data_IF_500723325403
#
_entry.id   IF_500723325403
#
_cell.length_a   1.000
_cell.length_b   1.000
_cell.length_c   1.000
_cell.angle_alpha   90.00
_cell.angle_beta   90.00
_cell.angle_gamma   90.00
#
_symmetry.space_group_name_H-M   'P 1'
#
loop_
_entity.id
_entity.type
_entity.pdbx_description
1 polymer ?
#
# COMPACT_ATOMS: atom_id res chain seq x y z
N UNK A 1 12.92 -26.79 -2.68
CA UNK A 1 11.35 -27.30 -2.36
C UNK A 1 11.19 -28.84 -3.23
N UNK A 2 10.92 -29.81 -2.40
CA UNK A 2 9.93 -31.13 -2.53
C UNK A 2 8.70 -31.12 -3.70
N UNK A 3 8.80 -31.76 -4.72
CA UNK A 3 7.48 -31.30 -5.70
C UNK A 3 5.88 -31.61 -4.81
N UNK A 4 6.06 -32.18 -3.86
CA UNK A 4 4.74 -32.46 -2.56
C UNK A 4 4.67 -31.10 -2.28
N UNK A 5 5.70 -30.39 -2.14
CA UNK A 5 5.72 -28.94 -1.00
C UNK A 5 4.93 -27.93 -2.50
N UNK A 6 5.21 -27.88 -3.67
CA UNK A 6 4.78 -26.83 -4.65
C UNK A 6 3.60 -27.67 -5.37
N UNK A 7 3.10 -28.52 -5.42
CA UNK A 7 1.44 -29.20 -5.13
C UNK A 7 0.75 -28.40 -3.74
N UNK A 8 1.32 -28.86 -2.58
CA UNK A 8 0.17 -28.40 -1.69
C UNK A 8 -0.13 -26.99 -1.84
N UNK A 9 0.81 -26.18 -2.18
CA UNK A 9 1.10 -24.98 -2.28
C UNK A 9 0.07 -24.17 -3.31
N UNK A 10 0.72 -24.80 -4.38
CA UNK A 10 -0.55 -24.64 -5.65
C UNK A 10 -2.42 -24.84 -5.31
N UNK A 11 -2.63 -25.68 -4.40
CA UNK A 11 -3.92 -26.62 -4.30
C UNK A 11 -4.13 -25.28 -2.64
N UNK A 12 -3.81 -25.19 -1.64
CA UNK A 12 -3.64 -24.19 -0.59
C UNK A 12 -4.07 -22.81 -1.36
N UNK A 13 -3.18 -21.98 -2.59
CA UNK A 13 -3.22 -21.07 -2.94
C UNK A 13 -4.43 -20.76 -3.87
N UNK A 14 -4.73 -21.86 -4.41
CA UNK A 14 -5.91 -21.66 -5.72
C UNK A 14 -7.01 -21.57 -4.58
N UNK A 15 -7.22 -22.75 -3.53
CA UNK A 15 -8.41 -23.04 -2.69
C UNK A 15 -8.82 -21.88 -1.64
N UNK A 16 -7.64 -20.80 -1.85
CA UNK A 16 -7.92 -19.86 -1.06
C UNK A 16 -8.37 -18.32 -2.25
N UNK A 17 -7.57 -18.82 -2.43
CA UNK A 17 -8.13 -17.37 -3.66
C UNK A 17 -9.58 -17.80 -4.36
N UNK A 18 -10.04 -18.96 -4.22
CA UNK A 18 -11.45 -19.33 -4.53
C UNK A 18 -12.42 -18.70 -3.81
N UNK A 19 -11.70 -19.18 -2.49
CA UNK A 19 -12.52 -18.54 -1.36
C UNK A 19 -13.06 -17.43 -1.70
N UNK A 20 -11.95 -16.43 -1.10
CA UNK A 20 -11.80 -15.25 -1.69
C UNK A 20 -13.11 -14.56 -2.49
N UNK A 21 -13.20 -15.07 -3.63
CA UNK A 21 -13.66 -14.89 -5.03
C UNK A 21 -15.26 -15.52 -4.53
N UNK A 22 -15.86 -16.30 -3.79
CA UNK A 22 -16.73 -16.69 -3.83
C UNK A 22 -18.06 -15.43 -2.91
N UNK A 23 -17.32 -14.58 -2.30
CA UNK A 23 -17.84 -13.42 -1.77
C UNK A 23 -18.14 -12.57 -2.99
N UNK A 24 -17.90 -13.06 -3.76
CA UNK A 24 -18.93 -11.83 -5.24
C UNK A 24 -20.68 -12.39 -5.57
N UNK A 25 -20.75 -13.90 -5.24
CA UNK A 25 -21.75 -14.56 -5.17
C UNK A 25 -22.85 -14.14 -3.89
N UNK A 26 -22.04 -14.14 -2.39
CA UNK A 26 -22.81 -13.53 -1.39
C UNK A 26 -21.80 -14.06 -0.05
N UNK A 27 -22.44 -13.38 0.92
CA UNK A 27 -21.64 -13.91 2.31
C UNK A 27 -21.55 -15.24 3.15
N UNK A 28 -20.86 -15.49 2.21
CA UNK A 28 -20.54 -17.53 2.51
C UNK A 28 -19.79 -17.69 3.56
N UNK A 29 -19.88 -19.07 4.20
CA UNK A 29 -19.33 -19.50 5.30
C UNK A 29 -17.82 -20.16 4.78
N UNK A 30 -17.59 -20.47 3.43
CA UNK A 30 -16.28 -20.53 2.69
C UNK A 30 -15.38 -19.23 2.86
N UNK A 31 -15.94 -17.76 2.67
CA UNK A 31 -15.20 -16.67 2.83
C UNK A 31 -15.12 -16.11 4.05
N UNK A 32 -15.74 -16.75 4.56
CA UNK A 32 -15.71 -16.06 5.90
C UNK A 32 -14.15 -16.99 6.85
N UNK A 33 -14.23 -18.44 6.73
CA UNK A 33 -13.24 -19.31 6.90
C UNK A 33 -11.87 -18.50 6.19
N UNK A 34 -12.07 -18.42 5.01
CA UNK A 34 -11.10 -17.62 4.42
C UNK A 34 -10.48 -15.91 4.91
N UNK A 35 -11.42 -15.27 5.37
CA UNK A 35 -11.01 -14.20 6.33
C UNK A 35 -10.33 -14.30 7.70
N UNK A 36 -11.09 -14.97 8.10
CA UNK A 36 -10.77 -15.41 9.56
C UNK A 36 -8.84 -15.79 9.66
N UNK A 37 -9.04 -16.80 8.59
CA UNK A 37 -7.28 -17.21 8.48
C UNK A 37 -6.26 -16.14 7.54
N UNK A 38 -6.90 -15.93 7.04
CA UNK A 38 -6.18 -14.31 6.35
C UNK A 38 -6.00 -13.03 7.96
N UNK A 39 -6.87 -13.08 8.49
CA UNK A 39 -6.55 -11.94 9.96
C UNK A 39 -5.62 -12.82 10.99
N UNK A 40 -6.18 -13.80 10.97
CA UNK A 40 -4.81 -14.64 11.99
C UNK A 40 -3.40 -14.87 11.71
N UNK A 41 -3.54 -15.35 10.42
CA UNK A 41 -2.17 -15.16 9.92
C UNK A 41 -1.63 -13.65 9.57
N UNK A 42 -2.06 -12.59 9.41
CA UNK A 42 -2.03 -11.54 9.65
C UNK A 42 -1.33 -10.82 11.08
N UNK A 43 -1.74 -11.25 12.01
CA UNK A 43 -1.79 -11.24 13.28
C UNK A 43 -1.17 -11.97 13.89
N UNK A 44 -0.49 -13.38 13.43
CA UNK A 44 0.69 -14.21 13.57
C UNK A 44 2.10 -13.36 13.22
N UNK A 45 2.12 -13.25 11.78
CA UNK A 45 3.06 -12.76 11.07
C UNK A 45 3.51 -10.90 12.17
N UNK A 46 2.69 -10.26 11.97
CA UNK A 46 3.21 -8.85 13.14
C UNK A 46 3.49 -9.29 14.36
N UNK A 47 2.80 -10.59 14.88
CA UNK A 47 3.11 -10.78 16.50
C UNK A 47 5.03 -11.35 16.51
N UNK A 48 5.22 -12.40 15.32
CA UNK A 48 6.01 -12.71 15.00
C UNK A 48 7.22 -12.27 15.07
N UNK A 49 6.80 -10.97 13.99
CA UNK A 49 8.08 -9.89 13.68
C UNK A 49 8.51 -8.88 14.32
N UNK A 50 7.75 -8.88 15.35
CA UNK A 50 7.18 -7.46 16.36
C UNK A 50 8.36 -8.43 17.46
N UNK A 51 8.04 -9.49 17.70
CA UNK A 51 9.43 -10.51 18.40
C UNK A 51 10.71 -10.32 18.51
N UNK A 52 11.00 -10.94 16.97
CA UNK A 52 12.18 -11.55 16.50
C UNK A 52 12.88 -10.09 16.19
N UNK A 53 12.23 -9.46 14.94
CA UNK A 53 12.54 -8.19 14.14
C UNK A 53 12.95 -6.64 15.11
N UNK A 54 12.02 -6.64 16.24
CA UNK A 54 11.53 -5.05 16.44
C UNK A 54 11.80 -5.56 18.10
N UNK A 55 11.62 -6.27 18.98
CA UNK A 55 12.22 -6.53 20.64
C UNK A 55 13.10 -7.37 20.48
N UNK A 56 13.51 -8.18 19.76
CA UNK A 56 15.10 -9.08 19.88
C UNK A 56 15.97 -8.24 19.82
N UNK A 57 16.64 -7.19 18.64
CA UNK A 57 17.29 -6.35 18.67
C UNK A 57 17.39 -5.22 19.54
N UNK A 58 15.95 -4.60 19.28
CA UNK A 58 16.22 -3.27 20.33
C UNK A 58 15.93 -3.54 21.18
N UNK A 59 15.55 -4.31 22.07
CA UNK A 59 15.11 -4.49 23.59
C UNK A 59 16.01 -5.76 24.53
N UNK A 60 15.89 -6.87 23.90
CA UNK A 60 16.75 -8.07 24.10
C UNK A 60 18.50 -7.91 24.39
N UNK A 61 18.79 -7.95 22.83
CA UNK A 61 20.20 -7.89 22.83
C UNK A 61 20.70 -6.73 23.73
N UNK A 62 20.47 -5.50 23.48
CA UNK A 62 21.29 -4.20 24.14
C UNK A 62 21.12 -4.86 25.66
N UNK A 63 19.57 -5.48 26.28
CA UNK A 63 19.61 -5.28 27.97
C UNK A 63 20.80 -6.26 28.20
N UNK A 64 21.18 -7.25 27.18
CA UNK A 64 22.31 -8.49 27.82
C UNK A 64 23.68 -7.97 27.40
N UNK A 65 23.60 -6.83 26.94
CA UNK A 65 24.99 -6.32 26.54
C UNK A 65 25.00 -5.07 27.96
N UNK A 66 24.57 -5.03 28.78
CA UNK A 66 24.27 -4.17 29.79
C UNK A 66 24.05 -2.33 29.25
N UNK A 67 23.47 -2.50 28.00
CA UNK A 67 23.03 -1.20 27.87
C UNK A 67 21.94 -0.84 28.11
N UNK A 68 21.50 0.09 29.13
CA UNK A 68 20.35 0.52 29.97
C UNK A 68 19.37 1.40 29.10
N UNK A 69 20.00 2.04 27.89
CA UNK A 69 18.98 2.65 26.82
C UNK A 69 17.73 2.59 26.70
N UNK A 70 17.76 0.70 26.47
CA UNK A 70 16.28 0.61 25.78
C UNK A 70 15.11 0.41 27.36
N UNK A 71 16.10 0.94 28.31
CA UNK A 71 14.78 0.55 29.61
C UNK A 71 13.71 1.38 29.91
N UNK A 72 14.29 2.88 29.20
CA UNK A 72 13.15 3.98 29.30
C UNK A 72 12.11 3.65 27.95
N UNK A 73 12.21 3.36 26.69
CA UNK A 73 11.17 3.34 25.96
C UNK A 73 10.63 1.88 26.01
N UNK A 74 11.06 1.08 26.98
CA UNK A 74 10.20 -0.38 27.23
C UNK A 74 9.61 -0.05 28.29
N UNK A 75 9.76 1.02 29.43
CA UNK A 75 8.55 1.09 30.30
C UNK A 75 7.93 1.55 29.77
N UNK A 76 7.94 2.85 28.84
CA UNK A 76 6.98 3.73 28.72
C UNK A 76 5.83 3.05 27.53
N UNK A 77 6.37 1.93 26.67
CA UNK A 77 6.01 0.49 25.98
C UNK A 77 5.00 0.04 26.58
N UNK A 78 5.17 -0.59 27.67
CA UNK A 78 4.30 -1.09 28.82
C UNK A 78 3.16 -0.34 29.78
N UNK A 79 3.68 1.17 29.55
CA UNK A 79 2.85 2.25 29.78
C UNK A 79 1.41 1.83 29.25
N UNK A 80 1.49 1.75 27.42
CA UNK A 80 0.77 1.50 26.86
C UNK A 80 -0.57 0.37 27.26
N UNK A 81 0.02 -0.50 27.57
CA UNK A 81 -0.75 -2.18 28.32
C UNK A 81 -1.70 -0.86 29.60
N UNK A 82 -1.50 -0.20 30.58
CA UNK A 82 -2.13 0.42 31.28
C UNK A 82 -3.42 0.68 30.85
N UNK A 83 -3.70 0.82 29.63
CA UNK A 83 -4.92 1.53 29.18
C UNK A 83 -5.60 0.61 28.91
N UNK A 84 -5.56 -0.66 29.19
CA UNK A 84 -6.82 -1.93 29.50
C UNK A 84 -7.32 -1.91 30.85
N UNK A 85 -6.57 -1.22 31.70
CA UNK A 85 -7.11 -0.39 33.80
C UNK A 85 -7.64 0.46 33.45
N UNK A 86 -8.66 0.70 33.34
CA UNK A 86 -9.46 2.10 33.54
C UNK A 86 -8.70 2.58 34.87
N UNK A 87 -8.46 2.82 36.04
CA UNK A 87 -7.94 2.63 37.13
C UNK A 87 -6.21 3.74 36.92
N UNK A 88 -5.79 3.09 35.71
CA UNK A 88 -4.34 3.59 35.72
C UNK A 88 -4.06 3.93 34.49
N UNK A 89 -4.96 4.04 33.17
CA UNK A 89 -4.91 4.42 32.36
C UNK A 89 -4.67 5.95 32.16
N UNK A 90 -4.47 6.62 32.96
CA UNK A 90 -3.82 8.04 32.96
C UNK A 90 -2.45 7.62 32.55
N UNK A 91 -1.54 6.89 33.23
CA UNK A 91 -0.21 6.61 32.75
C UNK A 91 0.35 6.44 31.24
N UNK A 92 -0.95 5.66 30.42
CA UNK A 92 -0.60 6.01 29.40
C UNK A 92 -0.27 7.03 28.37
N UNK A 93 -1.08 8.22 29.33
CA UNK A 93 -1.09 9.18 28.61
C UNK A 93 0.51 9.95 27.92
N UNK A 94 1.15 9.31 29.15
CA UNK A 94 2.42 9.49 29.21
C UNK A 94 3.61 9.33 27.86
N UNK A 95 3.19 8.15 28.03
CA UNK A 95 3.59 6.86 26.64
C UNK A 95 3.01 7.60 25.67
N UNK A 96 1.91 8.02 25.68
CA UNK A 96 1.19 8.33 23.97
C UNK A 96 2.08 9.97 23.60
N UNK A 97 2.56 11.40 24.79
CA UNK A 97 2.86 12.32 24.73
C UNK A 97 4.32 11.96 24.37
N UNK A 98 4.85 11.19 24.87
CA UNK A 98 6.27 10.80 24.32
C UNK A 98 6.12 10.20 23.19
N UNK A 99 5.43 9.48 22.72
CA UNK A 99 5.36 8.66 21.50
C UNK A 99 4.88 10.19 20.29
N UNK A 100 4.40 10.65 20.58
CA UNK A 100 3.77 11.53 19.61
C UNK A 100 4.97 12.71 19.04
N UNK A 101 5.29 13.34 20.49
CA UNK A 101 6.73 13.79 20.45
C UNK A 101 8.03 13.39 19.29
N UNK A 102 8.09 12.17 19.91
CA UNK A 102 9.28 11.68 19.10
C UNK A 102 9.12 11.24 17.10
N UNK A 103 7.99 11.13 17.52
CA UNK A 103 7.27 10.64 15.93
C UNK A 103 7.12 12.02 15.33
N UNK A 104 6.50 12.71 15.85
CA UNK A 104 6.35 14.18 14.96
C UNK A 104 7.95 14.86 15.05
N UNK A 105 8.71 14.78 16.17
CA UNK A 105 10.18 15.51 15.95
C UNK A 105 11.08 14.54 14.80
N UNK A 106 10.48 13.32 14.56
CA UNK A 106 11.45 12.70 13.57
C UNK A 106 10.52 13.53 11.93
N UNK A 107 9.07 12.69 11.73
CA UNK A 107 8.72 13.30 10.75
C UNK A 107 8.58 14.74 10.35
N UNK A 108 8.36 15.41 11.11
CA UNK A 108 8.22 17.24 10.88
C UNK A 108 9.63 17.49 9.59
N UNK A 109 11.43 17.51 10.28
CA UNK A 109 11.85 17.56 9.52
C UNK A 109 12.19 16.85 8.35
N UNK A 110 12.36 15.69 8.39
CA UNK A 110 11.95 14.56 7.14
C UNK A 110 11.08 14.42 6.32
N UNK A 111 9.80 15.09 6.44
CA UNK A 111 8.78 15.26 5.69
C UNK A 111 9.18 16.75 4.61
N UNK A 112 9.78 18.11 5.37
CA UNK A 112 10.70 18.73 4.75
C UNK A 112 11.39 18.82 4.25
N UNK A 113 12.10 18.10 4.44
CA UNK A 113 13.40 17.80 3.66
C UNK A 113 13.11 16.91 2.75
N UNK A 114 12.57 15.89 2.57
CA UNK A 114 11.75 14.90 1.38
C UNK A 114 10.60 15.55 0.58
N UNK A 115 9.60 15.65 1.22
CA UNK A 115 8.43 16.04 0.29
C UNK A 115 8.65 17.42 -0.54
N UNK A 116 9.66 18.79 0.32
CA UNK A 116 9.58 19.69 -0.31
C UNK A 116 10.84 19.87 -0.98
N UNK A 117 11.84 19.93 -0.25
CA UNK A 117 13.69 20.12 -0.66
C UNK A 117 13.82 19.25 -1.65
N UNK A 118 13.56 17.79 -1.45
CA UNK A 118 14.26 17.04 -2.54
C UNK A 118 12.94 17.36 -4.16
N UNK A 119 11.96 17.56 -3.67
CA UNK A 119 10.51 17.94 -4.80
C UNK A 119 11.45 19.06 -5.66
N UNK A 120 11.69 20.46 -4.85
CA UNK A 120 12.47 21.34 -5.48
C UNK A 120 13.63 20.94 -6.27
N UNK A 121 14.74 20.52 -5.73
CA UNK A 121 15.68 19.87 -6.37
C UNK A 121 15.63 19.01 -7.13
N UNK A 122 14.46 18.21 -7.11
CA UNK A 122 14.01 17.05 -8.74
C UNK A 122 13.70 18.24 -9.48
N UNK A 123 13.25 19.44 -9.27
CA UNK A 123 12.65 20.41 -10.24
C UNK A 123 13.57 21.29 -11.00
N UNK A 124 14.94 21.39 -10.38
CA UNK A 124 16.05 22.20 -10.85
C UNK A 124 17.34 21.84 -10.97
N UNK A 125 17.45 20.58 -10.46
CA UNK A 125 18.51 19.54 -10.81
C UNK A 125 18.14 19.61 -12.41
N UNK A 126 17.57 18.95 -13.28
CA UNK A 126 17.18 18.67 -14.38
C UNK A 126 17.64 20.13 -15.74
N UNK A 127 17.59 21.27 -14.97
CA UNK A 127 18.00 22.47 -15.01
C UNK A 127 19.03 23.21 -15.53
N UNK A 128 20.22 22.39 -14.15
CA UNK A 128 21.47 22.53 -13.80
C UNK A 128 22.60 21.62 -14.22
N UNK A 129 22.39 20.22 -14.64
CA UNK A 129 23.30 19.47 -15.04
C UNK A 129 23.25 19.42 -16.43
N UNK A 130 22.80 21.25 -17.11
CA UNK A 130 23.17 20.82 -18.83
C UNK A 130 24.70 21.08 -18.71
N UNK A 131 25.83 20.29 -19.22
CA UNK A 131 26.56 20.24 -19.56
C UNK A 131 26.99 20.87 -20.86
N UNK A 132 27.38 22.21 -21.06
CA UNK A 132 27.90 22.64 -22.00
C UNK A 132 27.24 22.40 -23.46
N UNK A 133 26.84 24.10 -24.31
CA UNK A 133 26.51 24.03 -25.37
C UNK A 133 25.07 24.69 -25.68
N UNK A 134 24.72 25.61 -25.98
CA UNK A 134 23.30 26.25 -26.41
C UNK A 134 22.38 25.68 -27.31
N UNK A 135 22.90 24.16 -27.75
CA UNK A 135 21.97 23.62 -29.20
C UNK A 135 22.66 22.53 -29.60
N UNK A 136 22.66 21.38 -29.02
CA UNK A 136 23.10 20.07 -29.63
C UNK A 136 22.21 19.33 -30.07
N UNK A 137 21.69 19.18 -31.18
CA UNK A 137 20.64 19.16 -32.35
C UNK A 137 20.78 17.23 -32.56
N UNK A 138 21.24 16.71 -31.59
CA UNK A 138 21.18 15.01 -31.33
C UNK A 138 19.96 14.70 -30.97
N UNK A 139 19.44 13.61 -31.13
CA UNK A 139 17.75 13.27 -30.92
C UNK A 139 17.84 12.63 -29.93
N UNK A 140 19.01 12.62 -28.77
CA UNK A 140 18.76 12.31 -27.56
C UNK A 140 18.45 13.80 -26.63
N UNK A 141 19.49 14.59 -27.50
CA UNK A 141 19.11 16.24 -26.40
C UNK A 141 18.31 16.47 -26.53
N UNK A 142 17.42 16.46 -27.53
CA UNK A 142 15.90 17.14 -28.06
C UNK A 142 14.69 16.62 -26.93
N UNK A 143 15.04 14.67 -26.81
CA UNK A 143 13.94 14.70 -25.50
C UNK A 143 14.42 15.49 -24.23
N UNK A 144 15.39 15.08 -23.93
CA UNK A 144 15.81 16.18 -22.80
C UNK A 144 15.25 17.35 -22.22
N UNK A 145 15.53 18.33 -23.41
CA UNK A 145 15.13 19.48 -23.61
C UNK A 145 13.95 20.01 -23.20
N UNK A 146 13.05 19.01 -24.51
CA UNK A 146 11.46 18.99 -24.39
C UNK A 146 10.96 18.79 -23.20
N UNK A 147 11.49 18.00 -22.14
CA UNK A 147 10.76 17.16 -20.97
C UNK A 147 11.51 18.16 -19.95
N UNK A 148 12.26 19.06 -20.04
CA UNK A 148 12.34 20.14 -19.06
C UNK A 148 11.95 21.09 -19.27
N UNK A 149 11.37 21.51 -20.46
CA UNK A 149 10.59 22.69 -20.65
C UNK A 149 9.26 22.82 -20.37
N UNK A 150 8.80 21.38 -20.58
CA UNK A 150 7.50 21.23 -20.27
C UNK A 150 7.69 20.57 -18.30
N UNK A 151 8.24 20.56 -18.22
CA UNK A 151 8.37 20.52 -16.67
C UNK A 151 7.75 21.85 -15.91
N UNK A 152 9.06 23.29 -16.31
CA UNK A 152 9.37 24.15 -15.85
C UNK A 152 7.55 25.20 -16.68
N UNK A 153 7.28 24.88 -17.53
CA UNK A 153 6.00 25.35 -18.23
C UNK A 153 4.98 24.94 -17.55
N UNK A 154 4.76 23.18 -17.06
CA UNK A 154 3.98 22.49 -15.96
C UNK A 154 3.98 23.29 -14.58
N UNK A 155 5.11 23.05 -14.30
CA UNK A 155 4.96 24.18 -12.87
C UNK A 155 4.67 25.37 -12.82
N UNK A 156 4.80 26.15 -13.83
CA UNK A 156 4.88 27.89 -13.56
C UNK A 156 3.37 27.91 -14.03
N UNK A 157 2.29 27.03 -14.60
CA UNK A 157 1.23 27.44 -15.23
C UNK A 157 0.75 26.66 -14.02
N UNK A 158 0.59 25.65 -13.45
CA UNK A 158 0.12 24.97 -12.09
C UNK A 158 0.21 26.10 -10.99
N UNK A 159 1.11 26.57 -10.78
CA UNK A 159 1.38 27.85 -9.64
C UNK A 159 0.67 28.74 -10.19
N UNK A 160 0.13 29.00 -11.42
CA UNK A 160 -0.34 30.40 -11.61
C UNK A 160 -2.15 30.29 -11.30
N UNK A 161 -2.42 28.34 -11.66
CA UNK A 161 -3.51 28.15 -11.65
C UNK A 161 -4.07 28.17 -10.02
N UNK A 162 -3.07 27.44 -9.26
CA UNK A 162 -3.39 27.60 -7.81
C UNK A 162 -3.25 29.13 -6.73
N UNK A 163 -2.77 30.01 -8.14
CA UNK A 163 -2.42 31.45 -7.20
C UNK A 163 -3.55 31.88 -7.01
N UNK A 164 -4.54 31.73 -6.44
CA UNK A 164 -5.91 32.53 -6.03
C UNK A 164 -5.78 34.35 -5.02
N UNK A 165 -4.61 34.87 -5.49
CA UNK A 165 -4.62 36.30 -5.18
C UNK A 165 -4.34 37.33 -6.22
N UNK A 166 -4.16 36.81 -7.20
CA UNK A 166 -4.78 37.31 -8.28
C UNK A 166 -5.82 36.98 -9.87
N UNK A 167 -6.36 38.35 -9.99
CA UNK A 167 -7.64 37.72 -10.57
C UNK A 167 -6.92 37.32 -11.95
N UNK A 168 -7.43 35.89 -12.66
CA UNK A 168 -7.17 35.50 -13.74
C UNK A 168 -7.95 36.37 -14.90
N UNK A 169 -7.57 36.96 -15.06
CA UNK A 169 -7.57 38.10 -16.17
C UNK A 169 -6.81 38.14 -17.25
N UNK A 170 -7.41 38.07 -18.98
CA UNK A 170 -6.17 38.20 -19.68
C UNK A 170 -5.08 37.31 -19.58
N UNK A 171 -3.76 37.22 -19.82
CA UNK A 171 -3.13 36.24 -20.26
C UNK A 171 -2.75 35.63 -19.17
N UNK A 172 -3.20 35.80 -18.04
CA UNK A 172 -2.87 34.33 -16.67
C UNK A 172 -4.08 33.78 -16.93
N UNK A 173 -5.24 34.26 -17.35
CA UNK A 173 -6.51 32.86 -17.84
C UNK A 173 -5.70 32.05 -18.81
N UNK A 174 -5.26 32.39 -19.77
CA UNK A 174 -4.71 31.40 -20.63
C UNK A 174 -3.71 30.37 -20.05
N UNK A 175 -2.81 31.05 -19.56
CA UNK A 175 -1.39 29.93 -18.63
C UNK A 175 -2.79 29.25 -17.29
N UNK A 176 -3.24 29.73 -16.93
CA UNK A 176 -4.06 28.66 -15.63
C UNK A 176 -5.02 27.48 -15.98
N UNK A 177 -5.65 28.16 -17.53
CA UNK A 177 -6.32 26.73 -18.51
C UNK A 177 -5.37 25.85 -18.92
N UNK A 178 -3.90 26.17 -19.30
CA UNK A 178 -3.25 25.31 -19.82
C UNK A 178 -3.12 24.65 -18.50
N UNK A 179 -2.77 24.99 -17.15
CA UNK A 179 -2.07 24.53 -16.05
C UNK A 179 -3.44 23.42 -15.64
N UNK A 180 -4.65 23.88 -15.59
CA UNK A 180 -6.09 22.59 -15.86
C UNK A 180 -5.80 21.28 -16.37
N UNK A 181 -5.47 21.44 -17.67
CA UNK A 181 -4.80 20.45 -18.47
C UNK A 181 -4.08 19.84 -17.86
N UNK A 182 -2.58 20.64 -17.73
CA UNK A 182 -1.60 19.78 -16.77
C UNK A 182 -2.29 18.66 -15.24
N UNK A 183 -2.73 19.30 -14.82
CA UNK A 183 -3.74 18.90 -13.75
C UNK A 183 -4.54 17.43 -14.14
N UNK A 184 -5.13 17.82 -14.81
CA UNK A 184 -5.94 16.73 -15.61
C UNK A 184 -5.09 15.42 -15.88
N UNK A 185 -3.90 15.83 -16.48
CA UNK A 185 -2.96 14.56 -16.70
C UNK A 185 -2.70 14.36 -15.53
N UNK A 186 -2.34 15.05 -14.49
CA UNK A 186 -1.42 14.23 -13.46
C UNK A 186 -2.48 13.34 -12.64
N UNK A 187 -3.50 13.88 -12.33
CA UNK A 187 -4.70 13.07 -11.46
C UNK A 187 -5.45 12.17 -12.55
N UNK A 188 -5.02 12.21 -13.67
CA UNK A 188 -5.82 10.98 -14.52
C UNK A 188 -4.21 9.98 -14.36
N UNK A 189 -3.54 9.97 -14.70
CA UNK A 189 -1.99 9.40 -14.35
C UNK A 189 -1.84 8.83 -12.91
N UNK A 190 -2.05 9.16 -12.26
CA UNK A 190 -2.41 9.41 -10.39
C UNK A 190 -3.66 7.91 -10.48
N UNK A 191 -4.90 8.06 -11.09
CA UNK A 191 -6.28 7.03 -10.99
C UNK A 191 -5.54 6.22 -11.40
N UNK A 192 -5.13 6.41 -12.84
CA UNK A 192 -4.27 5.07 -13.80
C UNK A 192 -3.56 4.37 -12.92
N UNK A 193 -2.44 4.69 -12.41
CA UNK A 193 -1.57 3.59 -11.59
C UNK A 193 -2.17 3.18 -10.62
N UNK A 194 -3.41 3.78 -9.45
CA UNK A 194 -4.00 2.75 -9.05
C UNK A 194 -4.57 2.13 -9.20
N UNK A 195 -5.49 2.35 -9.93
CA UNK A 195 -6.31 0.96 -10.71
C UNK A 195 -5.28 0.05 -11.51
N UNK A 196 -4.60 0.34 -12.34
CA UNK A 196 -4.06 -0.28 -12.65
C UNK A 196 -2.74 -1.67 -11.47
N UNK A 197 -2.69 -0.94 -10.52
CA UNK A 197 -2.11 -1.63 -9.59
C UNK A 197 -3.03 -2.75 -8.89
N UNK A 198 -4.69 -2.43 -8.49
CA UNK A 198 -5.59 -3.37 -8.35
C UNK A 198 -5.70 -4.35 -9.40
N UNK A 199 -5.70 -4.00 -10.59
CA UNK A 199 -5.97 -4.89 -11.96
C UNK A 199 -4.97 -5.97 -11.86
N UNK A 200 -3.72 -5.49 -11.80
CA UNK A 200 -2.74 -6.12 -11.26
C UNK A 200 -2.12 -7.38 -10.26
N UNK A 201 -2.88 -7.13 -9.53
CA UNK A 201 -3.03 -7.86 -8.48
C UNK A 201 -3.81 -8.68 -8.84
N UNK A 202 -5.17 -8.73 -9.22
CA UNK A 202 -5.98 -9.24 -9.87
C UNK A 202 -5.43 -10.07 -10.84
N UNK A 203 -4.91 -9.84 -11.78
CA UNK A 203 -4.59 -10.63 -12.92
C UNK A 203 -3.41 -11.74 -12.42
N UNK A 204 -2.37 -11.59 -11.32
CA UNK A 204 -1.64 -12.07 -10.57
C UNK A 204 -2.38 -13.58 -9.66
N UNK A 205 -3.41 -12.86 -9.42
CA UNK A 205 -4.22 -14.31 -9.19
C UNK A 205 -5.06 -15.32 -9.82
N UNK A 206 -5.74 -14.31 -10.90
CA UNK A 206 -6.18 -15.14 -12.20
C UNK A 206 -5.40 -16.03 -12.71
N UNK A 207 -3.76 -15.69 -12.94
CA UNK A 207 -2.57 -16.46 -13.54
C UNK A 207 -2.21 -17.34 -13.09
N UNK A 208 -2.30 -17.54 -12.03
CA UNK A 208 -2.01 -18.67 -10.37
C UNK A 208 -2.90 -19.97 -10.78
N UNK A 209 -4.22 -19.31 -10.84
CA UNK A 209 -5.57 -19.81 -11.17
C UNK A 209 -5.20 -20.76 -12.52
N UNK A 210 -4.91 -19.98 -13.57
CA UNK A 210 -4.33 -20.13 -14.64
C UNK A 210 -4.01 -21.82 -14.49
N UNK A 211 -2.16 -21.30 -13.99
CA UNK A 211 -1.23 -21.99 -14.02
C UNK A 211 -1.42 -23.07 -13.34
N UNK A 212 -2.29 -23.44 -12.40
CA UNK A 212 -3.10 -24.32 -11.41
C UNK A 212 -3.62 -25.63 -12.09
N UNK A 213 -3.90 -25.13 -13.36
CA UNK A 213 -4.69 -26.09 -14.18
C UNK A 213 -4.34 -27.43 -14.61
N UNK A 214 -2.62 -27.02 -14.96
CA UNK A 214 -1.81 -28.04 -15.39
C UNK A 214 -1.68 -29.26 -14.77
N UNK A 215 -1.46 -30.51 -15.75
CA UNK A 215 -1.36 -31.65 -15.02
C UNK A 215 -0.28 -31.80 -14.30
N UNK A 216 0.39 -30.93 -14.03
CA UNK A 216 1.73 -31.08 -12.83
C UNK A 216 0.71 -30.89 -11.40
N UNK A 217 -0.29 -30.12 -11.34
CA UNK A 217 -0.86 -29.67 -10.16
C UNK A 217 -1.89 -30.53 -9.75
N UNK A 218 -2.08 -31.49 -10.56
CA UNK A 218 -3.39 -32.37 -10.80
C UNK A 218 -4.91 -31.47 -10.60
N UNK A 219 -5.06 -30.45 -11.85
CA UNK A 219 -5.81 -30.27 -11.95
C UNK A 219 -6.72 -29.22 -10.82
N UNK A 220 -5.81 -28.67 -9.98
CA UNK A 220 -6.22 -28.16 -8.61
C UNK A 220 -7.42 -27.26 -9.08
N UNK A 221 -7.23 -26.73 -9.66
CA UNK A 221 -7.96 -25.22 -10.15
C UNK A 221 -9.54 -25.81 -10.99
N UNK A 222 -9.70 -26.57 -11.45
CA UNK A 222 -10.91 -26.99 -12.21
C UNK A 222 -12.06 -27.85 -11.12
N UNK A 223 -10.92 -28.73 -10.38
CA UNK A 223 -11.58 -29.32 -9.55
C UNK A 223 -12.09 -28.55 -7.97
N UNK A 224 -11.18 -27.84 -7.66
CA UNK A 224 -11.82 -26.84 -6.58
C UNK A 224 -12.74 -25.59 -6.85
N UNK A 225 -12.72 -25.16 -8.31
CA UNK A 225 -13.86 -24.77 -8.85
C UNK A 225 -15.31 -25.84 -8.83
N UNK A 226 -15.15 -26.54 -8.90
CA UNK A 226 -16.77 -27.46 -9.00
C UNK A 226 -17.25 -28.10 -8.01
N UNK A 227 -15.74 -28.23 -6.68
CA UNK A 227 -16.48 -28.11 -5.85
C UNK A 227 -16.86 -27.41 -4.74
N UNK A 228 -16.70 -26.09 -5.26
CA UNK A 228 -17.13 -24.80 -4.65
C UNK A 228 -18.18 -24.41 -5.31
N UNK A 229 -18.64 -24.65 -6.64
CA UNK A 229 -19.83 -24.54 -7.28
C UNK A 229 -20.83 -25.66 -6.69
N UNK A 230 -20.50 -26.68 -6.85
CA UNK A 230 -21.69 -27.71 -6.07
C UNK A 230 -21.79 -27.35 -4.48
N UNK A 231 -20.57 -27.03 -3.19
CA UNK A 231 -21.17 -26.53 -1.99
C UNK A 231 -21.86 -25.46 -1.90
N UNK A 232 -21.59 -24.15 -2.86
CA UNK A 232 -22.76 -22.90 -3.26
C UNK A 232 -24.17 -23.30 -3.33
N UNK A 233 -23.92 -23.78 -4.39
CA UNK A 233 -25.71 -24.63 -4.95
C UNK A 233 -26.46 -25.38 -3.70
N UNK A 234 -25.67 -26.51 -2.98
CA UNK A 234 -26.36 -27.16 -1.80
C UNK A 234 -26.24 -26.32 -1.08
N UNK A 235 -25.72 -24.92 -0.63
CA UNK A 235 -25.86 -24.18 0.26
C UNK A 235 -27.23 -23.04 0.18
N UNK A 236 -26.89 -22.33 -1.37
CA UNK A 236 -28.42 -21.66 -1.96
C UNK A 236 -29.69 -22.26 -1.89
N UNK A 237 -29.52 -23.47 -2.25
CA UNK A 237 -30.95 -24.34 -1.82
C UNK A 237 -31.73 -24.57 -0.30
N UNK A 238 -30.17 -24.39 0.34
CA UNK A 238 -30.68 -24.81 2.06
C UNK A 238 -30.92 -23.68 2.34
N UNK A 239 -30.92 -22.73 2.09
CA UNK A 239 -30.88 -21.17 2.19
C UNK A 239 -32.61 -21.01 2.11
N UNK A 240 -32.95 -21.29 0.76
CA UNK A 240 -33.97 -20.75 0.15
C UNK A 240 -35.18 -21.94 0.94
N UNK A 241 -35.02 -23.23 1.34
CA UNK A 241 -35.81 -24.09 2.29
C UNK A 241 -35.39 -23.73 4.01
N UNK A 242 -35.13 -22.78 4.17
CA UNK A 242 -35.22 -22.13 5.54
C UNK A 242 -36.68 -21.19 5.41
N UNK A 243 -37.70 -21.17 6.18
CA UNK A 243 -39.02 -20.97 5.96
C UNK A 243 -38.57 -19.22 6.57
N UNK A 244 -38.85 -17.98 5.82
CA UNK A 244 -38.96 -16.78 6.09
C UNK A 244 -39.02 -16.50 7.85
N UNK A 245 -37.76 -16.27 8.49
CA UNK A 245 -37.99 -15.64 10.08
C UNK A 245 -38.85 -14.49 9.73
N UNK A 246 -39.82 -14.22 10.40
CA UNK A 246 -40.72 -13.07 10.82
C UNK A 246 -40.27 -12.74 11.23
#
# INVERSE_FOLDING_TARGET
MSEFTIILGAWVSAGLTLCIFSFLYEDNPLFKVAEHLYIGVTIGYSVTNLIFNSMGPNIYNPLKEGNLMPLLPTLLGLGFLTRFIPKISWMSRISFAFVMGYTSGLSIPTTITSQFLKQLEGTVYPLLTRKEGLLDFSRAAIGHDISVFILVAALLTVLIYFFFSVEHRGPIKAASKVGIYFIMIYLGAAFGTTVMGRFSLLYGRLFDLYTYRAERYYYATPVLLVALIFFLVVYTLKQKNKPAES
#
